data_IF_287295316401
#
_entry.id   IF_287295316401
#
_cell.length_a   1.000
_cell.length_b   1.000
_cell.length_c   1.000
_cell.angle_alpha   90.00
_cell.angle_beta   90.00
_cell.angle_gamma   90.00
#
_symmetry.space_group_name_H-M   'P 1'
#
loop_
_entity.id
_entity.type
_entity.pdbx_description
1 polymer ?
#
# COMPACT_ATOMS: atom_id res chain seq x y z
N UNK A 1 10.91 -19.01 8.90
CA UNK A 1 10.87 -19.52 10.91
C UNK A 1 9.85 -18.77 11.12
N UNK A 2 9.59 -17.25 11.24
CA UNK A 2 9.06 -16.69 11.60
C UNK A 2 6.81 -16.72 11.53
N UNK A 3 7.24 -16.81 9.96
CA UNK A 3 5.61 -16.97 9.53
C UNK A 3 4.79 -18.13 9.86
N UNK A 4 5.38 -19.85 10.20
CA UNK A 4 5.09 -20.47 10.51
C UNK A 4 4.62 -20.79 12.45
N UNK A 5 5.37 -19.55 12.92
CA UNK A 5 5.43 -19.64 14.24
C UNK A 5 4.70 -18.70 15.05
N UNK A 6 4.00 -18.00 14.31
CA UNK A 6 3.09 -16.54 14.39
C UNK A 6 1.49 -16.74 13.64
N UNK A 7 1.70 -17.87 12.41
CA UNK A 7 0.59 -18.10 11.76
C UNK A 7 0.36 -16.99 11.04
N UNK A 8 1.48 -16.18 10.50
CA UNK A 8 0.73 -15.27 9.57
C UNK A 8 1.18 -15.70 8.09
N UNK A 9 0.60 -14.56 7.36
CA UNK A 9 0.09 -15.41 5.76
C UNK A 9 1.11 -14.80 4.86
N UNK A 10 2.01 -13.98 5.56
CA UNK A 10 3.30 -13.51 4.43
C UNK A 10 4.33 -13.25 5.25
N UNK A 11 5.51 -12.67 4.94
CA UNK A 11 6.51 -11.92 5.82
C UNK A 11 6.36 -10.54 6.08
N UNK A 12 6.38 -11.01 7.79
CA UNK A 12 6.34 -9.71 8.25
C UNK A 12 6.94 -8.56 7.77
N UNK A 13 7.14 -7.41 7.60
CA UNK A 13 7.86 -6.28 7.90
C UNK A 13 9.10 -6.26 6.55
N UNK A 14 8.48 -6.33 5.16
CA UNK A 14 8.60 -6.35 3.86
C UNK A 14 8.77 -4.26 3.75
N UNK A 15 9.72 -3.71 3.23
CA UNK A 15 10.40 -2.57 3.07
C UNK A 15 9.37 -2.29 1.77
N UNK A 16 9.26 -2.62 0.86
CA UNK A 16 8.29 -2.10 0.22
C UNK A 16 6.78 -1.96 0.90
N UNK A 17 6.17 -0.75 0.72
CA UNK A 17 4.70 -0.54 0.77
C UNK A 17 4.01 -1.32 0.04
N UNK A 18 2.94 -2.36 0.71
CA UNK A 18 1.93 -2.99 -0.36
C UNK A 18 1.12 -2.37 -0.50
N UNK A 19 0.17 -1.85 -1.73
CA UNK A 19 -0.80 -1.85 -2.34
C UNK A 19 -1.96 -2.08 -1.35
N UNK A 20 -2.02 -3.38 -1.10
CA UNK A 20 -3.40 -3.58 -0.21
C UNK A 20 -3.70 -2.85 1.33
N UNK A 21 -3.00 -2.56 1.79
CA UNK A 21 -2.47 -1.64 2.92
C UNK A 21 -2.27 -0.23 2.81
N UNK A 22 -2.87 0.10 1.61
CA UNK A 22 -2.51 1.91 1.16
C UNK A 22 -3.72 1.98 1.96
N UNK A 23 -3.60 3.56 2.24
CA UNK A 23 -4.25 4.03 3.12
C UNK A 23 -4.67 5.14 1.95
N UNK A 24 -5.93 5.58 1.15
CA UNK A 24 -6.25 6.40 0.37
C UNK A 24 -6.78 7.30 1.40
N UNK A 25 -5.91 8.57 1.83
CA UNK A 25 -6.33 9.75 2.37
C UNK A 25 -7.19 10.47 1.64
N UNK A 26 -8.14 11.49 1.59
CA UNK A 26 -8.71 12.43 0.79
C UNK A 26 -7.54 13.27 0.17
N UNK A 27 -6.68 13.79 0.56
CA UNK A 27 -5.03 14.51 0.00
C UNK A 27 -4.66 12.95 -1.19
N UNK A 28 -4.29 12.29 -0.76
CA UNK A 28 -3.76 10.98 -1.73
C UNK A 28 -4.57 10.94 -3.17
N UNK A 29 -6.23 10.90 -2.84
CA UNK A 29 -7.09 10.68 -3.48
C UNK A 29 -7.17 12.14 -5.03
N UNK A 30 -6.92 13.43 -4.27
CA UNK A 30 -6.94 14.58 -5.04
C UNK A 30 -6.01 14.20 -5.47
N UNK A 31 -4.16 14.38 -5.23
CA UNK A 31 -3.02 14.35 -5.82
C UNK A 31 -3.26 13.08 -6.94
N UNK A 32 -4.07 12.41 -6.80
CA UNK A 32 -3.77 11.09 -7.76
C UNK A 32 -4.73 11.59 -9.25
N UNK A 33 -5.91 12.27 -8.57
CA UNK A 33 -7.14 13.03 -9.85
C UNK A 33 -5.96 13.77 -10.60
N UNK A 34 -5.53 14.91 -9.61
CA UNK A 34 -4.38 15.62 -10.53
C UNK A 34 -3.80 14.82 -11.74
N UNK A 35 -2.82 14.31 -10.80
CA UNK A 35 -1.94 13.38 -11.83
C UNK A 35 -2.74 12.80 -13.18
N UNK A 36 -3.94 11.94 -13.02
CA UNK A 36 -4.41 11.30 -13.79
C UNK A 36 -4.79 12.84 -14.62
N UNK A 37 -5.52 13.42 -14.62
CA UNK A 37 -5.95 14.45 -15.40
C UNK A 37 -5.04 15.53 -15.96
N UNK A 38 -3.62 15.69 -15.50
CA UNK A 38 -2.62 16.09 -16.02
C UNK A 38 -2.09 15.23 -17.41
N UNK A 39 -2.02 14.11 -17.11
CA UNK A 39 -1.64 13.12 -18.57
C UNK A 39 -2.76 13.12 -19.57
N UNK A 40 -3.73 14.04 -19.37
CA UNK A 40 -5.31 13.81 -21.09
C UNK A 40 -4.50 14.75 -21.51
#
# INVERSE_FOLDING_TARGET
MYIKYFGLKEKPFSIAPDPRYLYMSELHREALAHLMYGIS
#
